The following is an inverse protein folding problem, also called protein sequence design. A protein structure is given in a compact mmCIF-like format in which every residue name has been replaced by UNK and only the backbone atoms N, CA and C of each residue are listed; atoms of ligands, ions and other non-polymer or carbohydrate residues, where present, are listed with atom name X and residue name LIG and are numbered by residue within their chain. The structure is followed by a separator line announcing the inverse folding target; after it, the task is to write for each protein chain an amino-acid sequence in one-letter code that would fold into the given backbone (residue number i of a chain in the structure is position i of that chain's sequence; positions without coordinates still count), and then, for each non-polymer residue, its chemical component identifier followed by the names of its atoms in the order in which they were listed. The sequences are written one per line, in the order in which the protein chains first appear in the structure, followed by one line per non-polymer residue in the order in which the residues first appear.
data_IF_333437310968
#
_entry.id   IF_333437310968
#
_cell.length_a   1.000
_cell.length_b   1.000
_cell.length_c   1.000
_cell.angle_alpha   90.00
_cell.angle_beta   90.00
_cell.angle_gamma   90.00
#
_symmetry.space_group_name_H-M   'P 1'
#
loop_
_entity.id
_entity.type
_entity.pdbx_description
1 polymer ?
#
# COMPACT_ATOMS: atom_id res chain seq x y z
N UNK A 1 -20.73 -24.63 -11.28
CA UNK A 1 -20.10 -23.46 -11.58
C UNK A 1 -19.28 -22.82 -10.99
N UNK A 2 -17.56 -23.02 -11.24
CA UNK A 2 -16.87 -22.80 -10.55
C UNK A 2 -16.82 -21.04 -11.42
N UNK A 3 -17.00 -20.46 -10.04
CA UNK A 3 -16.82 -19.01 -9.81
C UNK A 3 -15.39 -18.56 -10.34
N UNK A 4 -14.83 -17.82 -11.56
CA UNK A 4 -13.85 -17.76 -11.58
C UNK A 4 -13.17 -16.48 -10.81
N UNK A 5 -12.35 -17.01 -9.89
CA UNK A 5 -11.54 -16.05 -9.28
C UNK A 5 -11.20 -15.06 -9.92
N UNK A 6 -11.67 -13.79 -9.70
CA UNK A 6 -11.32 -12.38 -10.50
C UNK A 6 -9.89 -12.27 -9.94
N UNK A 7 -9.32 -11.92 -10.84
CA UNK A 7 -7.76 -11.34 -10.45
C UNK A 7 -7.62 -10.28 -10.54
N UNK A 8 -7.01 -9.58 -9.25
CA UNK A 8 -7.23 -8.00 -9.20
C UNK A 8 -5.95 -7.67 -10.01
N UNK A 9 -6.48 -6.63 -10.91
CA UNK A 9 -4.91 -6.04 -11.66
C UNK A 9 -4.13 -5.24 -11.06
N UNK A 10 -2.69 -5.26 -10.82
CA UNK A 10 -2.03 -3.89 -10.21
C UNK A 10 -2.78 -2.36 -10.01
N UNK A 11 -3.46 -2.40 -11.27
CA UNK A 11 -3.89 -0.76 -11.33
C UNK A 11 -5.06 -0.85 -11.05
N UNK A 12 -6.29 -1.86 -10.32
CA UNK A 12 -6.70 -2.19 -9.36
C UNK A 12 -7.06 -1.79 -7.88
N UNK A 13 -5.64 -3.21 -7.56
CA UNK A 13 -5.10 -2.49 -6.47
C UNK A 13 -4.46 -1.32 -5.82
N UNK A 14 -3.84 -0.94 -6.70
CA UNK A 14 -3.15 0.27 -6.12
C UNK A 14 -4.07 1.41 -6.15
N UNK A 15 -5.25 1.56 -6.83
CA UNK A 15 -6.12 2.44 -6.93
C UNK A 15 -6.87 2.15 -5.66
N UNK A 16 -7.00 1.16 -4.91
CA UNK A 16 -7.50 0.91 -3.51
C UNK A 16 -6.21 1.19 -2.07
N UNK A 17 -5.39 0.66 -2.92
CA UNK A 17 -4.43 0.49 -1.59
C UNK A 17 -3.38 2.00 -1.17
N UNK A 18 -3.20 2.57 -2.91
CA UNK A 18 -2.56 3.93 -2.27
C UNK A 18 -3.50 4.87 -1.18
N UNK A 19 -4.72 5.03 -1.64
CA UNK A 19 -5.43 5.88 -0.59
C UNK A 19 -5.77 5.03 0.91
N UNK A 20 -5.59 4.31 0.79
CA UNK A 20 -5.85 3.51 2.57
C UNK A 20 -4.43 3.55 2.92
N UNK A 21 -3.11 3.53 2.52
CA UNK A 21 -2.17 3.72 2.75
C UNK A 21 -1.65 5.06 3.35
N UNK A 22 -2.10 6.05 2.27
CA UNK A 22 -2.05 7.54 2.86
C UNK A 22 -3.10 7.25 3.97
N UNK A 23 -4.07 7.51 4.48
CA UNK A 23 -4.50 7.20 5.65
C UNK A 23 -4.11 6.84 6.70
N UNK A 24 -3.55 5.52 6.71
CA UNK A 24 -2.85 4.41 7.66
C UNK A 24 -1.43 5.58 7.67
N UNK A 25 -0.93 5.99 7.48
CA UNK A 25 0.22 6.91 7.68
C UNK A 25 0.13 8.12 8.25
N UNK A 26 -1.35 8.94 7.50
CA UNK A 26 -1.80 10.31 8.56
C UNK A 26 -2.13 9.83 10.33
N UNK A 27 -2.67 8.77 10.30
CA UNK A 27 -3.18 8.31 11.26
C UNK A 27 -2.13 7.23 12.18
N UNK A 28 -0.94 7.15 11.97
CA UNK A 28 -0.44 6.15 12.52
C UNK A 28 0.37 6.81 13.94
N UNK A 29 0.35 7.90 14.25
CA UNK A 29 0.41 8.84 15.32
C UNK A 29 -0.77 8.94 16.35
N UNK A 30 -1.88 8.62 16.33
CA UNK A 30 -3.22 8.08 16.62
C UNK A 30 -3.05 6.70 17.08
N UNK A 31 -2.89 6.00 16.10
CA UNK A 31 -2.94 4.15 16.23
C UNK A 31 -1.41 3.47 16.85
N UNK A 32 -1.08 3.39 17.98
CA UNK A 32 0.35 2.60 18.53
C UNK A 32 0.37 1.76 19.42
N UNK A 33 1.50 1.08 19.34
CA UNK A 33 1.81 -0.44 19.45
C UNK A 33 0.94 -1.18 18.47
N UNK A 34 0.31 -2.08 19.35
CA UNK A 34 -0.27 -3.36 18.96
C UNK A 34 -1.89 -2.62 18.63
N UNK A 35 -2.32 -1.40 18.44
CA UNK A 35 -3.37 -0.70 17.88
C UNK A 35 -2.77 -0.22 16.25
N UNK A 36 -1.92 -0.12 15.97
CA UNK A 36 -0.90 0.37 15.19
C UNK A 36 -2.21 -0.38 14.09
N UNK A 37 -2.71 1.08 12.82
CA UNK A 37 -3.97 -0.08 11.81
C UNK A 37 -2.92 -0.16 10.30
N UNK A 38 -2.55 -1.23 9.93
CA UNK A 38 -2.32 -1.46 8.26
C UNK A 38 -3.10 -0.34 6.93
N UNK A 39 -2.64 -0.50 5.98
CA UNK A 39 -3.37 0.18 4.56
C UNK A 39 -4.94 -1.02 4.91
N UNK A 40 -5.00 -2.29 4.83
CA UNK A 40 -5.95 -2.93 4.88
C UNK A 40 -7.16 -2.80 5.86
N UNK A 41 -6.42 -2.21 6.86
CA UNK A 41 -7.55 -2.08 7.83
C UNK A 41 -8.46 -0.75 7.40
N UNK A 42 -7.83 -0.10 6.20
CA UNK A 42 -9.14 1.15 5.28
C UNK A 42 -9.84 0.77 4.22
N UNK A 43 -9.43 -0.81 4.04
CA UNK A 43 -10.31 -0.80 2.74
C UNK A 43 -11.10 -1.21 3.43
N UNK A 44 -12.15 -1.53 2.40
CA UNK A 44 -13.80 -2.01 2.59
C UNK A 44 -13.52 -3.81 2.72
N UNK A 45 -14.51 -4.37 3.92
CA UNK A 45 -13.89 -5.17 3.92
C UNK A 45 -14.47 -6.22 3.35
N UNK A 46 -15.26 -5.95 2.14
CA UNK A 46 -15.93 -7.63 1.29
C UNK A 46 -14.38 -7.26 0.31
N UNK A 47 -13.52 -6.28 -0.44
CA UNK A 47 -12.38 -6.12 -1.25
C UNK A 47 -11.02 -7.14 -0.09
N UNK A 48 -11.35 -7.32 1.07
CA UNK A 48 -9.71 -7.93 1.95
C UNK A 48 -9.62 -8.78 1.33
N UNK A 49 -10.47 -9.86 0.84
CA UNK A 49 -9.80 -11.39 0.54
C UNK A 49 -9.09 -10.80 -0.32
N UNK A 50 -9.79 -10.10 -1.48
CA UNK A 50 -8.77 -9.52 -3.06
C UNK A 50 -7.49 -8.65 -2.94
N UNK A 51 -7.50 -7.96 -1.95
CA UNK A 51 -6.20 -7.55 -1.40
C UNK A 51 -5.39 -8.31 -0.64
N UNK A 52 -5.77 -9.14 0.16
CA UNK A 52 -4.75 -10.08 1.05
C UNK A 52 -3.89 -11.03 -0.58
N UNK A 53 -4.97 -12.11 -1.28
CA UNK A 53 -4.57 -12.44 -1.99
C UNK A 53 -3.49 -11.88 -2.98
N UNK A 54 -3.59 -10.52 -3.47
CA UNK A 54 -3.06 -9.87 -4.43
C UNK A 54 -1.48 -9.64 -3.50
N UNK A 55 -1.37 -9.02 -2.49
CA UNK A 55 -0.30 -9.03 -1.31
C UNK A 55 0.58 -10.79 -1.60
N UNK A 56 -0.11 -11.09 -1.07
CA UNK A 56 0.12 -13.07 -1.22
C UNK A 56 1.19 -13.54 -2.64
N UNK A 57 0.48 -13.07 -3.66
CA UNK A 57 0.46 -12.98 -4.89
C UNK A 57 1.58 -12.27 -5.96
N UNK A 58 2.21 -11.17 -5.12
CA UNK A 58 2.98 -10.25 -5.55
C UNK A 58 3.35 -8.95 -4.36
N UNK A 59 4.80 -9.76 -4.19
CA UNK A 59 5.77 -8.92 -3.43
C UNK A 59 6.83 -8.05 -4.24
N UNK A 60 6.55 -6.86 -3.99
CA UNK A 60 7.77 -5.94 -4.88
C UNK A 60 8.13 -5.07 -3.46
N UNK A 61 8.94 -4.52 -3.66
CA UNK A 61 9.96 -3.63 -3.23
C UNK A 61 9.41 -2.20 -2.39
N UNK A 62 8.68 -2.17 -2.63
CA UNK A 62 7.18 -0.77 -2.37
C UNK A 62 6.51 -1.25 -1.23
N UNK A 63 5.81 -2.73 -1.15
CA UNK A 63 5.02 -3.19 -0.90
C UNK A 63 5.86 -3.80 1.11
N UNK A 64 6.91 -4.26 0.52
CA UNK A 64 7.92 -4.98 1.41
C UNK A 64 7.91 -3.47 2.37
N UNK A 65 8.95 -2.41 1.62
CA UNK A 65 9.25 -1.21 2.95
C UNK A 65 7.51 -0.73 3.59
N UNK A 66 6.82 -0.87 2.83
CA UNK A 66 4.89 -0.81 3.87
C UNK A 66 4.86 -1.96 4.70
N UNK A 67 5.28 -3.07 4.82
CA UNK A 67 5.36 -3.95 5.20
C UNK A 67 6.06 -3.54 6.86
N UNK A 68 7.44 -3.28 6.64
CA UNK A 68 8.22 -3.04 7.63
C UNK A 68 7.82 -2.36 8.66
N UNK A 69 7.76 -1.11 7.82
CA UNK A 69 7.09 0.10 8.29
C UNK A 69 6.07 -0.05 9.34
N UNK A 70 4.66 -0.63 9.03
CA UNK A 70 3.91 -1.18 10.41
C UNK A 70 4.40 -1.98 11.00
N UNK A 71 5.13 -3.21 10.76
CA UNK A 71 5.37 -4.51 11.59
C UNK A 71 6.40 -3.31 12.62
N UNK A 72 7.31 -2.89 12.31
CA UNK A 72 7.89 -2.03 12.94
C UNK A 72 7.28 -0.99 14.26
N UNK A 73 6.31 -0.58 13.74
CA UNK A 73 5.57 0.82 14.13
C UNK A 73 4.53 0.01 14.79
N UNK A 74 4.24 -1.37 14.83
CA UNK A 74 3.37 -2.27 15.91
C UNK A 74 4.27 -2.78 17.12
N UNK A 75 5.49 -2.91 16.87
CA UNK A 75 6.49 -2.91 18.07
C UNK A 75 7.07 -1.47 18.58
N UNK A 76 6.32 -0.32 18.49
CA UNK A 76 7.21 0.63 19.03
C UNK A 76 8.67 1.16 18.71
N UNK A 77 9.47 0.42 17.48
CA UNK A 77 10.66 0.52 17.05
C UNK A 77 11.12 1.44 16.60
N UNK A 78 12.11 2.28 17.29
CA UNK A 78 12.10 3.65 16.81
C UNK A 78 13.05 3.86 15.12
N UNK A 79 13.61 2.37 14.90
CA UNK A 79 13.97 2.62 13.26
C UNK A 79 14.03 1.24 12.56
N UNK A 80 14.14 0.81 11.30
CA UNK A 80 14.18 0.17 10.63
C UNK A 80 15.82 -0.06 9.90
N UNK A 81 16.45 -0.71 10.04
CA UNK A 81 18.27 -1.35 9.86
C UNK A 81 18.91 0.33 9.95
N UNK A 82 18.76 0.86 11.24
CA UNK A 82 18.90 2.28 11.65
C UNK A 82 18.75 3.74 10.40
N UNK A 83 17.73 3.26 10.18
CA UNK A 83 17.26 4.36 9.85
C UNK A 83 15.80 4.94 10.32
N UNK A 84 15.73 6.22 10.99
CA UNK A 84 14.43 6.40 11.97
C UNK A 84 13.55 6.30 11.36
N UNK A 85 12.55 5.98 12.19
CA UNK A 85 10.92 5.35 11.98
C UNK A 85 10.25 6.71 10.67
N UNK A 86 10.55 7.94 11.08
CA UNK A 86 10.02 8.92 10.81
C UNK A 86 10.82 9.74 9.40
N UNK A 87 11.83 8.79 9.46
CA UNK A 87 12.77 9.01 7.94
C UNK A 87 12.32 8.33 6.83
N UNK A 88 11.99 7.00 7.50
CA UNK A 88 11.11 5.73 6.55
C UNK A 88 10.01 6.10 6.25
N UNK A 89 9.33 6.24 7.28
CA UNK A 89 7.86 6.94 6.76
C UNK A 89 7.30 7.99 5.51
N UNK A 90 8.52 9.00 5.69
CA UNK A 90 9.27 9.98 4.26
C UNK A 90 9.30 9.11 2.95
N UNK A 91 10.21 8.14 3.06
CA UNK A 91 10.42 7.52 1.96
C UNK A 91 9.23 6.76 1.51
N UNK A 92 8.68 6.28 2.37
CA UNK A 92 7.09 5.78 1.67
C UNK A 92 6.61 6.52 1.08
N UNK A 93 5.88 8.03 1.85
CA UNK A 93 5.44 9.13 1.02
C UNK A 93 6.50 9.33 -0.33
N UNK A 94 7.56 9.27 -0.68
CA UNK A 94 7.93 9.42 -1.62
C UNK A 94 7.44 8.50 -3.02
N UNK A 95 7.48 7.34 -2.38
CA UNK A 95 7.28 6.16 -3.21
C UNK A 95 6.34 5.85 -3.92
N UNK A 96 4.65 6.63 -3.02
CA UNK A 96 3.13 6.64 -3.27
C UNK A 96 3.42 7.98 -4.32
N UNK A 97 4.45 8.45 -4.51
CA UNK A 97 4.13 9.58 -5.22
C UNK A 97 4.39 9.44 -6.97
N UNK A 98 5.44 8.41 -7.05
CA UNK A 98 6.25 7.53 -7.84
C UNK A 98 5.00 6.95 -8.40
N UNK A 99 4.65 6.05 -7.62
CA UNK A 99 3.76 4.53 -7.70
C UNK A 99 2.12 5.69 -8.70
N UNK A 100 1.86 6.70 -7.92
CA UNK A 100 0.84 7.46 -8.74
C UNK A 100 0.94 8.20 -9.83
N UNK A 101 2.38 8.46 -10.05
CA UNK A 101 3.22 9.23 -11.44
C UNK A 101 2.84 8.07 -12.66
N UNK A 102 3.40 7.17 -12.21
CA UNK A 102 3.45 6.01 -13.38
C UNK A 102 2.30 5.52 -13.52
N UNK A 103 0.78 5.66 -12.54
CA UNK A 103 -0.11 5.42 -13.56
C UNK A 103 -0.67 6.74 -14.50
N UNK A 104 -0.24 7.71 -14.02
CA UNK A 104 -0.57 9.34 -15.02
C UNK A 104 0.53 9.03 -16.45
N UNK A 105 1.33 8.24 -16.18
CA UNK A 105 2.27 8.48 -17.31
C UNK A 105 1.66 7.06 -18.27
N UNK A 106 0.88 6.04 -17.91
CA UNK A 106 0.23 4.78 -18.28
C UNK A 106 -0.73 5.40 -18.84
N UNK A 107 -1.46 6.54 -18.51
CA UNK A 107 -2.79 7.28 -19.12
C UNK A 107 -2.32 7.45 -20.13
N UNK A 108 -2.19 7.66 -21.45
CA UNK A 108 -1.55 8.78 -22.11
C UNK A 108 -1.14 8.05 -23.80
N UNK A 109 -0.96 6.52 -23.21
CA UNK A 109 -1.14 6.04 -24.80
C UNK A 109 -2.52 5.29 -24.91
N UNK A 110 -3.60 5.85 -25.23
CA UNK A 110 -4.55 5.76 -25.71
C UNK A 110 -4.50 6.50 -26.96
N UNK A 111 -4.00 5.43 -28.34
CA UNK A 111 -4.03 6.18 -29.40
C UNK A 111 -5.30 6.56 -30.24
N UNK A 112 -5.16 8.11 -30.04
CA UNK A 112 -6.02 8.36 -30.72
C UNK A 112 -6.27 8.24 -32.14
N UNK A 113 -7.31 7.46 -32.30
CA UNK A 113 -8.43 6.29 -33.43
C UNK A 113 -8.12 8.05 -34.79
N UNK A 114 -7.87 7.78 -35.44
CA UNK A 114 -8.02 8.08 -37.17
C UNK A 114 -7.74 7.67 -38.00
#
# INVERSE_FOLDING_TARGET
MGKSKMVMTKQEFYSLYIPALEKALDTDHINIGFKVKGPEDYIDTKLQVEIENYLEEHEDVFLEKVAYYFDAKSHNFPSIEGVEIEVYKKKIKIEINNVKKGFLDNSTDSPAGL
#
